data_IF_316110933421
#
_entry.id   IF_316110933421
#
_cell.length_a   1.000
_cell.length_b   1.000
_cell.length_c   1.000
_cell.angle_alpha   90.00
_cell.angle_beta   90.00
_cell.angle_gamma   90.00
#
_symmetry.space_group_name_H-M   'P 1'
#
loop_
_entity.id
_entity.type
_entity.pdbx_description
1 polymer ?
#
# COMPACT_ATOMS: atom_id res chain seq x y z
N UNK A 1 1.70 1.94 -9.80
CA UNK A 1 1.07 0.64 -9.27
C UNK A 1 1.75 -0.09 -8.82
N UNK A 2 2.29 -1.02 -9.96
CA UNK A 2 3.38 -1.93 -9.51
C UNK A 2 4.27 -1.73 -8.54
N UNK A 3 4.80 -0.98 -8.83
CA UNK A 3 6.38 -0.58 -7.79
C UNK A 3 5.91 -0.11 -6.57
N UNK A 4 4.53 0.71 -6.00
CA UNK A 4 3.96 0.96 -4.92
C UNK A 4 3.64 -0.51 -4.18
N UNK A 5 2.93 -1.43 -5.03
CA UNK A 5 2.71 -2.68 -4.20
C UNK A 5 3.59 -3.33 -3.98
N UNK A 6 4.78 -3.39 -4.54
CA UNK A 6 6.35 -4.47 -3.99
C UNK A 6 6.94 -3.47 -3.05
N UNK A 7 6.56 -2.44 -2.68
CA UNK A 7 7.50 -1.29 -2.16
C UNK A 7 6.52 -2.00 -0.70
N UNK A 8 5.38 -1.78 -0.51
CA UNK A 8 4.91 -2.41 0.71
C UNK A 8 5.20 -3.44 1.73
N UNK A 9 5.27 -4.34 1.26
CA UNK A 9 5.98 -5.44 1.74
C UNK A 9 7.49 -5.71 1.85
N UNK A 10 8.38 -5.17 0.71
CA UNK A 10 9.96 -4.59 0.90
C UNK A 10 10.16 -4.16 2.14
N UNK A 11 9.41 -2.83 2.22
CA UNK A 11 9.87 -2.08 3.24
C UNK A 11 9.30 -2.52 4.57
N UNK A 12 8.39 -3.32 4.46
CA UNK A 12 8.15 -4.25 6.42
C UNK A 12 9.02 -4.87 6.01
N UNK A 13 9.33 -6.03 5.28
CA UNK A 13 10.65 -7.16 5.64
C UNK A 13 11.89 -6.76 6.06
N UNK A 14 12.60 -5.21 5.53
CA UNK A 14 13.58 -4.50 5.55
C UNK A 14 13.74 -4.07 6.49
N UNK A 15 12.53 -3.13 7.02
CA UNK A 15 12.55 -3.04 8.45
C UNK A 15 12.31 -4.08 10.13
N UNK A 16 11.88 -4.71 9.67
CA UNK A 16 11.69 -5.98 10.51
C UNK A 16 13.28 -6.77 10.56
N UNK A 17 14.42 -6.87 9.40
CA UNK A 17 15.42 -7.02 9.45
C UNK A 17 16.60 -5.98 10.91
N UNK A 18 15.95 -4.63 11.25
CA UNK A 18 16.87 -3.76 11.45
C UNK A 18 16.62 -4.53 13.20
N UNK A 19 17.86 -3.89 13.82
CA UNK A 19 18.06 -4.38 14.97
C UNK A 19 17.33 -3.22 16.06
N UNK A 20 16.24 -2.25 15.71
CA UNK A 20 16.07 -1.18 16.64
C UNK A 20 14.66 -0.76 16.06
N UNK A 21 13.79 -0.91 17.33
CA UNK A 21 12.04 -0.04 17.13
C UNK A 21 12.49 1.13 15.99
N UNK A 22 13.01 2.23 16.50
CA UNK A 22 13.25 3.30 15.83
C UNK A 22 13.39 3.01 14.06
N UNK A 23 14.28 2.21 14.16
CA UNK A 23 14.21 2.04 11.96
C UNK A 23 13.16 1.40 11.97
N UNK A 24 12.69 0.20 12.32
CA UNK A 24 11.39 -0.65 12.44
C UNK A 24 10.49 0.44 12.02
N UNK A 25 10.10 1.38 12.74
CA UNK A 25 9.38 2.21 12.69
C UNK A 25 9.33 3.35 11.29
N UNK A 26 10.70 3.64 11.21
CA UNK A 26 10.71 4.15 9.67
C UNK A 26 10.67 3.76 8.94
N UNK A 27 10.80 2.36 8.60
CA UNK A 27 10.57 1.83 7.53
C UNK A 27 8.70 1.46 7.12
N UNK A 28 8.08 1.51 8.37
CA UNK A 28 6.72 1.22 8.61
C UNK A 28 6.21 2.47 7.80
N UNK A 29 6.78 3.38 8.27
CA UNK A 29 5.93 5.05 7.56
C UNK A 29 6.57 5.01 6.23
N UNK A 30 7.39 4.04 5.36
CA UNK A 30 8.07 4.47 4.05
C UNK A 30 6.92 3.37 3.35
N UNK A 31 6.94 2.11 4.05
CA UNK A 31 5.65 1.41 3.75
C UNK A 31 4.28 1.81 3.69
N UNK A 32 3.98 2.46 4.83
CA UNK A 32 2.73 3.50 4.61
C UNK A 32 2.43 4.46 3.38
N UNK A 33 3.34 5.19 3.50
CA UNK A 33 3.73 5.95 2.28
C UNK A 33 3.36 5.52 0.69
N UNK A 34 3.95 4.31 0.74
CA UNK A 34 3.56 3.57 -0.31
C UNK A 34 2.28 2.86 -0.68
N UNK A 35 1.91 2.60 0.39
CA UNK A 35 0.29 2.24 0.60
C UNK A 35 -0.58 3.25 0.24
N UNK A 36 -0.39 4.54 0.78
CA UNK A 36 -1.41 5.88 0.10
C UNK A 36 -1.20 6.35 -1.08
N UNK A 37 0.01 6.37 -1.84
CA UNK A 37 0.34 5.92 -3.34
C UNK A 37 -0.85 5.26 -4.34
N UNK A 38 -0.57 3.92 -3.45
CA UNK A 38 -1.73 3.14 -3.97
C UNK A 38 -2.84 3.08 -4.15
N UNK A 39 -3.21 3.66 -3.21
CA UNK A 39 -4.62 4.35 -2.99
C UNK A 39 -5.27 4.92 -3.88
N UNK A 40 -4.47 6.18 -3.58
CA UNK A 40 -4.25 7.34 -4.97
C UNK A 40 -4.90 6.86 -5.89
N UNK A 41 -4.11 6.07 -6.42
CA UNK A 41 -3.72 5.45 -8.18
C UNK A 41 -4.70 4.54 -8.56
N UNK A 42 -5.45 3.46 -7.34
CA UNK A 42 -6.94 3.42 -7.24
C UNK A 42 -8.25 3.83 -7.48
N UNK A 43 -8.49 5.12 -6.89
CA UNK A 43 -8.99 6.36 -6.97
C UNK A 43 -8.78 6.78 -8.55
N UNK A 44 -7.48 6.99 -8.45
CA UNK A 44 -8.25 7.71 -10.19
C UNK A 44 -8.03 6.89 -11.28
N UNK A 45 -7.65 5.04 -11.00
CA UNK A 45 -8.21 4.01 -12.05
C UNK A 45 -9.83 4.04 -12.47
N UNK A 46 -10.19 3.91 -11.18
CA UNK A 46 -11.65 4.10 -11.15
C UNK A 46 -12.53 4.96 -11.84
N UNK A 47 -11.72 6.36 -11.40
CA UNK A 47 -12.68 7.29 -11.89
C UNK A 47 -12.03 7.80 -13.68
N UNK A 48 -11.47 7.38 -14.20
CA UNK A 48 -10.71 6.98 -15.42
C UNK A 48 -11.45 6.07 -16.43
N UNK A 49 -12.27 4.72 -15.61
CA UNK A 49 -12.82 3.82 -16.07
C UNK A 49 -12.00 2.57 -16.18
N UNK A 50 -10.69 2.47 -15.66
CA UNK A 50 -9.61 1.41 -15.55
C UNK A 50 -10.49 0.08 -14.99
N UNK A 51 -11.11 0.39 -13.88
CA UNK A 51 -11.70 -0.50 -13.19
C UNK A 51 -12.77 -0.25 -12.67
N UNK A 52 -13.94 -0.78 -12.19
CA UNK A 52 -15.16 -0.61 -11.70
C UNK A 52 -15.37 -0.77 -10.01
N UNK A 53 -16.35 -0.62 -9.42
CA UNK A 53 -16.62 -0.55 -8.08
C UNK A 53 -16.10 -1.40 -7.10
N UNK A 54 -16.70 -3.01 -7.69
CA UNK A 54 -16.15 -4.28 -7.20
C UNK A 54 -15.13 -4.48 -7.02
N UNK A 55 -14.14 -4.36 -8.45
CA UNK A 55 -12.95 -4.23 -8.52
C UNK A 55 -12.31 -3.77 -7.26
N UNK A 56 -12.08 -2.37 -7.61
CA UNK A 56 -11.77 -1.18 -6.24
C UNK A 56 -12.04 -1.81 -4.95
N UNK A 57 -13.39 -2.43 -4.34
CA UNK A 57 -13.75 -3.07 -3.34
C UNK A 57 -12.66 -4.07 -3.00
N UNK A 58 -12.56 -4.83 -3.88
CA UNK A 58 -11.58 -6.42 -3.66
C UNK A 58 -10.46 -6.23 -3.56
N UNK A 59 -10.00 -4.96 -3.91
CA UNK A 59 -8.10 -4.48 -3.61
C UNK A 59 -8.64 -3.95 -2.17
N UNK A 60 -9.21 -3.15 -2.12
CA UNK A 60 -9.31 -2.34 -0.57
C UNK A 60 -9.38 -3.37 0.69
N UNK A 61 -10.60 -4.45 0.19
CA UNK A 61 -10.73 -5.52 1.68
C UNK A 61 -9.44 -6.40 1.64
N UNK A 62 -8.75 -6.74 0.86
CA UNK A 62 -7.40 -7.29 0.94
C UNK A 62 -6.21 -6.20 1.46
N UNK A 63 -6.34 -4.89 1.39
CA UNK A 63 -5.95 -4.03 1.96
C UNK A 63 -6.17 -3.74 3.71
N UNK A 64 -7.28 -4.05 4.40
CA UNK A 64 -7.65 -3.97 5.51
C UNK A 64 -8.07 -2.47 5.54
N UNK A 65 -8.67 -2.13 4.45
CA UNK A 65 -9.44 -1.69 4.31
C UNK A 65 -11.32 -2.05 4.43
N UNK A 66 -11.92 -1.67 5.69
CA UNK A 66 -13.34 -1.85 5.37
C UNK A 66 -13.82 -0.43 5.25
N UNK A 67 -14.36 -0.25 3.87
CA UNK A 67 -15.06 0.65 3.20
C UNK A 67 -16.74 0.45 4.03
#
# INVERSE_FOLDING_TARGET
>A
MRRASVSIPSNIAEGAAKDSDKEYIRFLYIALGSLMELDTQLIIAKNIGYINESELESVQKRSGRNS
#
